data_IF_794136445543
#
_entry.id   IF_794136445543
#
_cell.length_a   1.000
_cell.length_b   1.000
_cell.length_c   1.000
_cell.angle_alpha   90.00
_cell.angle_beta   90.00
_cell.angle_gamma   90.00
#
_symmetry.space_group_name_H-M   'P 1'
#
loop_
_entity.id
_entity.type
_entity.pdbx_description
1 polymer ?
#
# COMPACT_ATOMS: atom_id res chain seq x y z
N UNK A 1 18.02 -12.37 -0.15
CA UNK A 1 17.89 -11.01 1.12
C UNK A 1 16.95 -9.94 0.84
N UNK A 2 16.45 -9.29 1.79
CA UNK A 2 15.51 -8.10 1.56
C UNK A 2 16.01 -6.97 2.12
N UNK A 3 15.63 -5.58 1.52
CA UNK A 3 16.08 -4.65 1.92
C UNK A 3 14.62 -3.73 2.18
N UNK A 4 14.95 -3.30 3.69
CA UNK A 4 14.02 -2.20 4.33
C UNK A 4 14.28 -1.07 4.26
N UNK A 5 13.86 -0.06 4.20
CA UNK A 5 13.94 1.32 4.37
C UNK A 5 13.37 2.24 5.04
N UNK A 6 13.58 2.56 6.34
CA UNK A 6 13.13 3.15 6.99
C UNK A 6 12.83 5.06 7.00
N UNK A 7 12.00 5.03 7.50
CA UNK A 7 11.65 6.86 7.66
C UNK A 7 12.49 7.73 8.06
N UNK A 8 13.43 7.32 9.14
CA UNK A 8 14.79 7.73 9.82
C UNK A 8 15.82 7.68 8.79
N UNK A 9 16.01 6.88 7.46
CA UNK A 9 17.20 6.92 6.41
C UNK A 9 17.63 5.59 6.75
N UNK A 10 17.80 5.00 7.58
CA UNK A 10 18.07 3.72 7.71
C UNK A 10 17.74 2.63 6.85
N UNK A 11 18.82 1.89 6.33
CA UNK A 11 18.62 0.70 5.62
C UNK A 11 18.93 -1.04 6.25
N UNK A 12 18.05 -1.84 6.61
CA UNK A 12 18.05 -2.34 7.20
C UNK A 12 18.07 -3.62 5.60
N UNK A 13 19.03 -4.67 6.38
CA UNK A 13 19.11 -6.26 5.32
C UNK A 13 18.79 -7.35 5.87
N UNK A 14 17.84 -8.04 5.52
CA UNK A 14 17.22 -8.93 6.03
C UNK A 14 17.32 -10.25 5.48
N UNK A 15 17.84 -11.48 5.52
CA UNK A 15 17.67 -12.83 5.10
C UNK A 15 16.60 -13.41 5.21
N UNK A 16 15.32 -12.88 5.03
CA UNK A 16 13.95 -13.28 4.62
C UNK A 16 13.83 -12.75 3.21
N UNK A 17 12.32 -13.56 2.88
CA UNK A 17 11.76 -13.33 2.11
C UNK A 17 11.17 -12.28 1.56
N UNK A 18 10.46 -10.97 0.44
CA UNK A 18 9.33 -10.05 1.05
C UNK A 18 8.65 -10.93 1.12
N UNK A 19 7.80 -11.76 0.75
CA UNK A 19 6.38 -12.28 1.33
C UNK A 19 6.36 -12.91 2.84
N UNK A 20 7.57 -13.48 3.29
CA UNK A 20 7.74 -13.29 4.51
C UNK A 20 7.62 -12.54 5.76
N UNK A 21 8.42 -11.07 4.98
CA UNK A 21 8.13 -10.18 5.76
C UNK A 21 6.96 -9.49 6.04
N UNK A 22 6.04 -9.51 4.49
CA UNK A 22 5.33 -9.04 4.66
C UNK A 22 4.11 -9.63 5.00
N UNK A 23 4.11 -10.86 5.23
CA UNK A 23 3.25 -11.33 5.95
C UNK A 23 3.62 -11.37 7.40
N UNK A 24 4.77 -11.26 8.06
CA UNK A 24 5.17 -11.07 9.56
C UNK A 24 4.87 -9.94 9.86
N UNK A 25 4.58 -8.28 8.97
CA UNK A 25 4.38 -7.15 8.91
C UNK A 25 2.88 -6.74 9.22
N UNK A 26 1.80 -8.01 8.50
CA UNK A 26 0.53 -8.27 8.54
C UNK A 26 -0.17 -8.05 9.61
N UNK A 27 0.59 -9.26 10.11
CA UNK A 27 0.27 -10.06 11.88
C UNK A 27 0.34 -9.18 12.79
N UNK A 28 1.48 -8.14 12.74
CA UNK A 28 1.63 -7.41 13.73
C UNK A 28 0.65 -6.13 13.77
N UNK A 29 -0.31 -6.00 12.46
CA UNK A 29 -1.11 -5.12 12.47
C UNK A 29 -2.44 -5.67 13.03
N UNK A 30 -2.40 -7.07 13.13
CA UNK A 30 -3.20 -7.85 13.29
C UNK A 30 -4.67 -8.09 11.96
N UNK A 31 -3.56 -8.00 10.94
CA UNK A 31 -4.28 -8.84 9.68
C UNK A 31 -4.27 -9.76 8.77
N UNK A 32 -4.93 -10.10 7.94
CA UNK A 32 -4.09 -11.40 6.87
C UNK A 32 -4.61 -11.18 5.91
N UNK A 33 -3.08 -11.30 5.15
CA UNK A 33 -3.13 -10.55 3.43
C UNK A 33 -4.03 -11.48 2.91
N UNK A 34 -4.01 -12.56 2.82
CA UNK A 34 -5.30 -13.37 2.01
C UNK A 34 -6.44 -12.85 2.03
N UNK A 35 -7.32 -12.55 3.10
CA UNK A 35 -8.75 -11.76 3.65
C UNK A 35 -8.06 -10.11 2.98
N UNK A 36 -7.37 -9.36 3.09
CA UNK A 36 -7.12 -7.88 3.16
C UNK A 36 -7.06 -8.24 0.77
N UNK A 37 -6.40 -9.28 0.14
CA UNK A 37 -6.09 -9.37 -0.74
C UNK A 37 -7.58 -9.97 -1.37
N UNK A 38 -8.22 -10.43 -1.25
CA UNK A 38 -9.43 -10.85 -1.00
C UNK A 38 -10.88 -9.52 -1.18
N UNK A 39 -10.51 -9.31 -0.49
CA UNK A 39 -11.82 -7.97 -0.35
C UNK A 39 -11.25 -6.92 -0.77
N UNK A 40 -10.19 -6.22 -1.26
CA UNK A 40 -9.61 -4.91 -1.94
C UNK A 40 -9.50 -5.37 -3.31
N UNK A 41 -9.39 -7.06 -3.74
CA UNK A 41 -9.32 -7.51 -5.19
C UNK A 41 -10.64 -7.44 -5.79
N UNK A 42 -11.84 -7.45 -5.09
CA UNK A 42 -13.12 -7.41 -5.35
C UNK A 42 -13.48 -5.99 -5.85
N UNK A 43 -12.95 -4.76 -4.69
CA UNK A 43 -13.75 -3.68 -4.77
C UNK A 43 -12.90 -3.25 -6.05
N UNK A 44 -11.76 -3.41 -6.37
CA UNK A 44 -10.78 -3.19 -7.34
C UNK A 44 -11.01 -3.58 -9.02
N UNK A 45 -11.53 -5.03 -8.60
CA UNK A 45 -12.01 -5.96 -9.78
C UNK A 45 -10.14 -6.09 -10.45
N UNK A 46 -9.67 -6.56 -9.43
CA UNK A 46 -7.95 -6.84 -9.31
C UNK A 46 -7.56 -8.16 -8.64
N UNK A 47 -6.60 -9.23 -9.21
CA UNK A 47 -6.24 -10.23 -8.52
C UNK A 47 -4.42 -10.25 -8.32
N UNK A 48 -4.36 -8.43 -8.83
CA UNK A 48 -2.32 -8.90 -8.91
C UNK A 48 -2.53 -7.12 -8.63
N UNK A 49 -1.30 -6.52 -8.03
CA UNK A 49 -1.47 -5.47 -7.84
C UNK A 49 -2.03 -4.72 -6.84
N UNK A 50 -2.47 -5.49 -5.97
CA UNK A 50 -3.38 -4.91 -5.06
C UNK A 50 -2.91 -4.09 -3.97
N UNK A 51 -3.06 -3.10 -3.53
CA UNK A 51 -3.09 -2.23 -2.23
C UNK A 51 -3.39 -2.90 -0.66
N UNK A 52 -2.74 -2.98 -0.10
CA UNK A 52 -2.79 -3.14 1.22
C UNK A 52 -2.78 -2.56 2.27
N UNK A 53 -4.28 -1.89 2.42
CA UNK A 53 -3.94 -0.98 3.43
C UNK A 53 -3.73 -1.99 5.35
N UNK A 54 -3.01 -1.93 5.63
CA UNK A 54 -3.16 -2.29 7.00
C UNK A 54 -3.63 -1.77 8.56
N UNK A 55 -3.45 -0.74 8.34
CA UNK A 55 -3.68 0.24 9.51
C UNK A 55 -4.24 1.74 8.85
N UNK A 56 -4.62 2.68 9.72
CA UNK A 56 -4.94 4.11 9.42
C UNK A 56 -3.79 4.96 8.49
N UNK A 57 -2.92 5.21 7.33
CA UNK A 57 -1.91 5.66 7.20
C UNK A 57 -1.07 4.91 6.73
N UNK A 58 -1.72 3.09 6.75
CA UNK A 58 -0.67 2.36 6.53
C UNK A 58 -1.22 1.27 5.47
N UNK A 59 -1.12 2.17 4.46
CA UNK A 59 -1.68 1.43 3.04
C UNK A 59 0.24 1.13 2.16
N UNK A 60 0.22 -0.15 2.32
CA UNK A 60 1.49 -0.77 1.32
C UNK A 60 0.88 -0.77 -0.25
N UNK A 61 1.26 0.02 -1.06
CA UNK A 61 1.25 0.14 -2.80
C UNK A 61 2.47 -0.83 -3.31
N UNK A 62 1.86 -1.70 -4.07
CA UNK A 62 2.81 -2.60 -4.92
C UNK A 62 3.57 -2.14 -5.87
N UNK A 63 5.07 -2.47 -6.21
CA UNK A 63 5.32 -1.72 -7.22
C UNK A 63 6.12 -2.63 -7.72
N UNK A 64 6.79 -2.51 -8.88
CA UNK A 64 8.08 -2.79 -9.68
C UNK A 64 8.84 -2.63 -9.93
N UNK A 65 9.89 -3.43 -9.34
CA UNK A 65 11.11 -2.71 -8.99
C UNK A 65 12.30 -3.35 -9.59
N UNK A 66 12.10 -4.41 -10.68
CA UNK A 66 13.17 -5.06 -11.14
C UNK A 66 12.73 -5.70 -12.10
N UNK A 67 13.09 -5.84 -13.30
CA UNK A 67 12.45 -7.30 -14.29
C UNK A 67 12.77 -8.24 -13.56
N UNK A 68 11.61 -8.86 -13.87
CA UNK A 68 11.86 -10.39 -13.48
C UNK A 68 12.70 -11.35 -13.78
N UNK A 69 12.87 -12.29 -13.14
CA UNK A 69 14.06 -12.95 -13.78
C UNK A 69 13.57 -14.46 -13.15
N UNK A 70 13.22 -15.56 -14.14
CA UNK A 70 12.74 -16.39 -13.72
C UNK A 70 11.14 -16.04 -13.14
N UNK A 71 11.13 -17.20 -11.64
CA UNK A 71 9.89 -17.05 -11.06
C UNK A 71 10.55 -16.23 -9.69
N UNK A 72 11.18 -15.21 -9.49
CA UNK A 72 11.30 -14.68 -8.56
C UNK A 72 10.76 -13.21 -8.55
N UNK A 73 10.21 -12.52 -7.50
CA UNK A 73 9.15 -11.69 -7.17
C UNK A 73 9.82 -10.13 -7.94
N UNK A 74 9.80 -9.53 -8.67
CA UNK A 74 10.42 -8.07 -9.02
C UNK A 74 9.39 -7.21 -8.65
N UNK A 75 7.91 -7.38 -7.61
CA UNK A 75 8.05 -7.04 -6.70
C UNK A 75 7.97 -6.19 -5.56
N UNK A 76 8.34 -4.52 -5.00
CA UNK A 76 8.76 -3.84 -3.76
C UNK A 76 7.31 -3.48 -3.14
N UNK A 77 6.95 -3.22 -2.01
CA UNK A 77 6.03 -2.41 -1.49
C UNK A 77 6.83 -1.12 -0.44
N UNK A 78 5.42 -0.30 -0.95
CA UNK A 78 5.63 1.70 -0.52
C UNK A 78 4.85 1.60 0.08
N UNK A 79 4.90 2.20 1.71
CA UNK A 79 3.71 2.99 2.35
C UNK A 79 3.91 4.34 1.20
N UNK A 80 2.20 4.30 0.79
CA UNK A 80 2.19 4.99 -0.52
C UNK A 80 1.91 6.62 0.47
N UNK A 81 1.98 6.80 1.52
CA UNK A 81 2.34 8.20 2.11
C UNK A 81 3.37 8.52 2.64
N UNK A 82 4.47 8.12 2.08
CA UNK A 82 5.94 8.32 2.37
C UNK A 82 6.87 8.86 0.77
N UNK A 83 5.63 8.63 -0.17
CA UNK A 83 6.12 9.44 -1.30
C UNK A 83 5.95 10.65 -1.15
N UNK A 84 7.13 11.14 -0.87
CA UNK A 84 7.67 13.05 -1.61
C UNK A 84 7.42 13.34 -2.84
N UNK A 85 8.02 12.93 -3.65
CA UNK A 85 8.54 13.40 -4.95
C UNK A 85 8.26 12.17 -5.71
N UNK A 86 7.94 12.31 -7.01
CA UNK A 86 8.12 11.19 -8.19
C UNK A 86 8.86 12.03 -9.52
N UNK A 87 9.87 11.56 -10.00
CA UNK A 87 10.95 11.74 -10.81
C UNK A 87 10.77 11.05 -11.69
N UNK A 88 11.56 11.80 -13.24
CA UNK A 88 11.62 10.61 -14.42
C UNK A 88 10.63 10.78 -15.33
N UNK A 89 10.73 9.94 -16.65
CA UNK A 89 9.58 10.36 -17.78
C UNK A 89 9.55 8.49 -18.07
N UNK A 90 8.47 8.53 -18.90
CA UNK A 90 8.71 7.30 -19.83
C UNK A 90 8.18 5.96 -19.23
N UNK A 91 8.44 5.13 -18.93
CA UNK A 91 8.41 3.66 -18.23
C UNK A 91 9.51 3.26 -17.33
N UNK A 92 10.07 4.00 -16.71
CA UNK A 92 10.79 4.07 -15.41
C UNK A 92 10.30 5.51 -14.73
N UNK A 93 10.36 5.56 -13.35
CA UNK A 93 10.04 6.41 -12.70
C UNK A 93 11.02 6.57 -11.38
N UNK A 94 11.58 7.51 -10.45
CA UNK A 94 11.80 7.88 -9.81
C UNK A 94 11.09 8.21 -8.05
N UNK A 95 11.09 6.58 -7.30
CA UNK A 95 10.16 7.72 -6.08
C UNK A 95 11.04 8.36 -5.08
N UNK A 96 10.61 9.48 -4.81
CA UNK A 96 11.35 9.86 -3.39
C UNK A 96 10.91 9.54 -2.55
N UNK A 97 11.15 8.94 -1.54
CA UNK A 97 10.48 8.32 -0.14
C UNK A 97 11.03 9.07 0.85
N UNK A 98 9.97 9.54 1.93
CA UNK A 98 10.58 9.88 3.12
C UNK A 98 11.73 8.97 4.05
N UNK A 99 12.60 9.60 4.83
CA UNK A 99 14.26 9.50 5.08
C UNK A 99 15.16 9.52 3.71
N UNK A 100 15.00 9.95 2.81
CA UNK A 100 15.58 10.66 1.71
C UNK A 100 15.78 9.55 0.72
N UNK A 101 15.19 8.17 0.62
CA UNK A 101 14.88 7.27 0.31
C UNK A 101 14.93 7.71 -1.30
N UNK A 102 15.88 7.09 -2.54
CA UNK A 102 15.20 6.69 -3.70
C UNK A 102 14.82 5.50 -4.15
N UNK A 103 13.80 5.46 -5.10
CA UNK A 103 13.85 4.03 -5.27
C UNK A 103 13.45 4.15 -6.16
N UNK A 104 13.98 3.50 -7.19
CA UNK A 104 13.40 3.23 -9.03
C UNK A 104 12.60 2.27 -9.40
N UNK A 105 11.30 2.50 -9.73
CA UNK A 105 9.98 1.83 -10.32
C UNK A 105 10.08 1.74 -11.68
N UNK A 106 9.38 0.63 -12.20
CA UNK A 106 9.18 0.38 -13.80
C UNK A 106 7.62 0.21 -14.18
N UNK A 107 7.17 1.50 -13.93
CA UNK A 107 6.02 1.82 -14.45
C UNK A 107 6.05 3.23 -15.12
N UNK A 108 4.91 3.62 -16.12
CA UNK A 108 4.42 5.18 -16.12
C UNK A 108 4.21 5.80 -15.80
N UNK A 109 4.33 7.11 -15.95
CA UNK A 109 3.41 7.97 -15.11
C UNK A 109 1.61 7.56 -14.87
N UNK A 110 1.30 7.15 -15.60
CA UNK A 110 -0.43 6.79 -16.23
C UNK A 110 0.09 5.76 -15.17
N UNK A 111 0.60 4.65 -15.06
CA UNK A 111 0.55 3.34 -14.39
C UNK A 111 0.70 3.69 -12.52
N UNK A 112 1.70 4.00 -12.36
CA UNK A 112 1.68 4.70 -11.00
C UNK A 112 0.30 5.48 -10.41
N UNK A 113 -0.40 6.33 -11.59
CA UNK A 113 -1.67 7.37 -11.62
C UNK A 113 -2.32 6.20 -10.88
N UNK A 114 -2.28 5.57 -11.81
CA UNK A 114 -3.55 4.14 -11.32
C UNK A 114 -3.17 3.61 -10.25
N UNK A 115 -2.17 3.30 -10.11
CA UNK A 115 -1.70 2.64 -8.73
C UNK A 115 -2.42 3.22 -7.61
N UNK A 116 -2.00 4.47 -7.47
CA UNK A 116 -2.12 5.67 -6.66
C UNK A 116 -3.56 5.86 -6.36
N UNK A 117 -4.76 5.96 -7.41
CA UNK A 117 -6.11 5.92 -7.54
C UNK A 117 -6.58 4.94 -6.94
N UNK A 118 -5.98 4.14 -7.07
CA UNK A 118 -6.45 2.02 -6.75
C UNK A 118 -6.07 2.49 -4.66
N UNK A 119 -4.80 2.96 -4.35
CA UNK A 119 -4.78 2.94 -2.93
C UNK A 119 -5.73 4.14 -2.17
N UNK A 120 -5.80 5.07 -2.97
CA UNK A 120 -7.30 6.46 -2.36
C UNK A 120 -8.37 5.30 -2.27
N UNK A 121 -8.51 4.24 -3.63
CA UNK A 121 -10.08 3.70 -3.36
C UNK A 121 -10.09 2.32 -2.13
N UNK A 122 -9.13 2.18 -1.79
CA UNK A 122 -8.45 1.14 -0.63
C UNK A 122 -8.89 1.87 0.86
N UNK A 123 -8.17 2.70 0.84
CA UNK A 123 -7.79 3.44 1.85
C UNK A 123 -9.51 4.35 2.36
N UNK A 124 -10.35 4.63 1.67
CA UNK A 124 -11.78 5.10 1.76
C UNK A 124 -12.43 3.64 2.16
N UNK A 125 -12.23 2.93 1.26
CA UNK A 125 -12.86 1.55 1.84
C UNK A 125 -12.66 1.20 3.23
N UNK A 126 -11.73 1.16 3.23
CA UNK A 126 -10.82 0.82 5.16
C UNK A 126 -11.50 2.14 5.84
N UNK A 127 -11.47 3.36 5.71
CA UNK A 127 -12.20 4.53 6.60
C UNK A 127 -13.57 3.94 6.67
N UNK A 128 -14.70 3.68 5.71
CA UNK A 128 -16.00 3.69 5.75
C UNK A 128 -16.45 2.34 6.69
N UNK A 129 -15.54 1.02 6.39
CA UNK A 129 -15.82 -0.38 7.27
C UNK A 129 -14.86 -0.40 8.30
N UNK A 130 -14.11 0.79 9.13
CA UNK A 130 -13.52 0.74 10.45
C UNK A 130 -13.77 2.00 11.22
N UNK A 131 -14.32 3.16 10.45
CA UNK A 131 -15.43 4.63 11.58
C UNK A 131 -16.01 3.65 11.78
N UNK A 132 -16.22 3.99 13.90
CA UNK A 132 -17.11 3.55 14.44
C UNK A 132 -18.09 4.18 13.96
N UNK A 133 -19.16 4.19 13.97
CA UNK A 133 -20.27 5.11 13.78
C UNK A 133 -20.58 6.33 14.64
N UNK A 134 -20.68 7.27 13.50
CA UNK A 134 -20.75 8.75 14.35
C UNK A 134 -22.04 8.37 14.82
N UNK A 135 -22.30 9.28 16.32
CA UNK A 135 -23.86 9.11 16.71
C UNK A 135 -24.09 10.84 16.44
N UNK A 136 -24.26 10.67 15.39
CA UNK A 136 -25.40 11.75 14.78
C UNK A 136 -26.36 12.20 15.87
N UNK A 137 -26.61 13.31 17.13
CA UNK A 137 -27.70 13.87 17.43
C UNK A 137 -28.24 14.80 16.46
N UNK A 138 -29.50 14.59 15.61
CA UNK A 138 -30.49 15.18 15.56
C UNK A 138 -31.56 15.59 16.52
N UNK A 139 -31.97 16.56 16.51
CA UNK A 139 -32.51 17.71 18.02
C UNK A 139 -33.58 16.64 18.90
N UNK A 140 -34.18 15.42 18.55
CA UNK A 140 -34.83 14.68 19.07
C UNK A 140 -34.79 13.19 18.86
N UNK A 141 -33.94 12.62 17.70
CA UNK A 141 -33.90 11.29 17.80
C UNK A 141 -32.74 10.94 17.39
N UNK A 142 -32.07 9.75 18.00
CA UNK A 142 -30.39 9.22 17.64
C UNK A 142 -30.93 7.61 16.30
N UNK A 143 -30.00 7.76 15.18
CA UNK A 143 -30.21 6.92 14.26
C UNK A 143 -28.70 6.76 13.49
N UNK A 144 -28.94 5.71 12.95
CA UNK A 144 -27.47 4.62 12.52
C UNK A 144 -28.00 5.33 10.90
N UNK A 145 -26.54 6.34 10.92
CA UNK A 145 -25.66 6.55 9.46
C UNK A 145 -24.55 5.66 9.42
N UNK A 146 -24.87 4.83 7.94
CA UNK A 146 -23.94 4.50 7.18
C UNK A 146 -23.46 5.29 6.14
N UNK A 147 -22.52 5.88 5.94
CA UNK A 147 -22.25 6.18 4.52
C UNK A 147 -21.62 5.59 3.38
#
# INVERSE_FOLDING_TARGET
>A
MLRIFGKNGEVHLERISGRTYLNRLARHFGVDISSLRHQYGQILSKKQMIPLTLAPQWTLMPVTVRIPVGHQSSYGWIVARSIEEVKGEGKELTLLLKGKHQIRVLHSENELHRLLRNVQLVELHYQITHQPPEWVKEKRESYFHLF
#
